data_IF_758696915584
#
_entry.id   IF_758696915584
#
_cell.length_a   1.000
_cell.length_b   1.000
_cell.length_c   1.000
_cell.angle_alpha   90.00
_cell.angle_beta   90.00
_cell.angle_gamma   90.00
#
_symmetry.space_group_name_H-M   'P 1'
#
loop_
_entity.id
_entity.type
_entity.pdbx_description
1 polymer ?
#
# COMPACT_ATOMS: atom_id res chain seq x y z
N UNK A 1 -6.20 32.21 22.67
CA UNK A 1 -6.28 31.86 21.35
C UNK A 1 -6.96 30.60 20.62
N UNK A 2 -8.29 30.82 20.05
CA UNK A 2 -9.01 29.27 19.67
C UNK A 2 -8.04 28.57 18.66
N UNK A 3 -7.52 27.73 18.83
CA UNK A 3 -6.97 26.44 18.22
C UNK A 3 -7.67 26.43 17.03
N UNK A 4 -7.28 26.89 15.79
CA UNK A 4 -7.22 26.09 14.38
C UNK A 4 -8.21 24.78 14.21
N UNK A 5 -9.67 24.65 14.21
CA UNK A 5 -10.40 23.60 13.87
C UNK A 5 -9.43 22.63 13.49
N UNK A 6 -9.54 20.48 13.96
CA UNK A 6 -8.67 19.81 13.10
C UNK A 6 -8.79 19.92 11.91
N UNK A 7 -7.93 19.42 11.43
CA UNK A 7 -7.79 18.70 9.86
C UNK A 7 -8.55 17.80 9.51
N UNK A 8 -8.61 16.47 10.25
CA UNK A 8 -9.30 15.65 9.93
C UNK A 8 -9.48 14.84 11.16
N UNK A 9 -10.72 13.97 11.41
CA UNK A 9 -10.84 13.16 12.89
C UNK A 9 -10.79 12.10 12.26
N UNK A 10 -9.95 10.84 13.28
CA UNK A 10 -10.13 9.67 12.78
C UNK A 10 -10.71 8.38 14.42
N UNK A 11 -11.56 7.61 13.85
CA UNK A 11 -11.91 6.28 15.06
C UNK A 11 -11.42 5.02 14.37
N UNK A 12 -10.63 4.22 15.29
CA UNK A 12 -10.96 3.16 15.35
C UNK A 12 -11.11 2.13 16.26
N UNK A 13 -11.52 0.41 15.33
CA UNK A 13 -11.94 -0.74 16.58
C UNK A 13 -11.42 -1.44 15.44
N UNK A 14 -11.45 -2.42 16.87
CA UNK A 14 -10.78 -4.16 16.27
C UNK A 14 -11.50 -4.82 17.32
N UNK A 15 -12.32 -5.77 16.69
CA UNK A 15 -12.92 -6.73 17.76
C UNK A 15 -12.51 -8.32 17.54
N UNK A 16 -12.63 -9.02 18.41
CA UNK A 16 -12.36 -10.38 18.47
C UNK A 16 -13.27 -11.20 17.09
N UNK A 17 -15.00 -10.53 16.94
CA UNK A 17 -15.75 -11.01 16.44
C UNK A 17 -16.53 -11.99 17.27
N UNK A 18 -17.07 -13.02 17.09
CA UNK A 18 -18.04 -14.03 17.62
C UNK A 18 -17.61 -15.11 17.32
N UNK A 19 -17.17 -16.13 16.48
CA UNK A 19 -16.36 -16.95 16.12
C UNK A 19 -15.15 -17.42 16.42
N UNK A 20 -13.85 -16.68 16.20
CA UNK A 20 -13.15 -16.36 16.79
C UNK A 20 -12.53 -16.53 17.99
N UNK A 21 -11.51 -16.91 18.38
CA UNK A 21 -11.07 -17.25 20.06
C UNK A 21 -9.73 -15.75 20.37
N UNK A 22 -9.32 -15.69 19.26
CA UNK A 22 -7.63 -15.04 19.14
C UNK A 22 -8.42 -13.75 18.37
N UNK A 23 -7.75 -12.63 18.31
CA UNK A 23 -7.89 -11.42 17.69
C UNK A 23 -6.46 -11.58 16.91
N UNK A 24 -6.41 -11.84 15.35
CA UNK A 24 -5.08 -11.65 14.40
C UNK A 24 -4.54 -10.34 13.72
N UNK A 25 -6.04 -9.63 13.97
CA UNK A 25 -6.05 -8.47 13.05
C UNK A 25 -5.35 -7.50 14.04
N UNK A 26 -4.70 -6.55 13.70
CA UNK A 26 -3.96 -5.12 14.04
C UNK A 26 -4.26 -3.90 13.14
N UNK A 27 -4.76 -2.72 14.10
CA UNK A 27 -4.39 -1.48 13.43
C UNK A 27 -3.58 -0.75 13.71
N UNK A 28 -3.10 0.21 13.51
CA UNK A 28 -2.47 1.13 13.42
C UNK A 28 -3.37 2.76 12.82
N UNK A 29 -2.63 3.78 14.27
CA UNK A 29 -3.18 5.26 13.84
C UNK A 29 -2.13 6.27 14.08
N UNK A 30 -1.30 6.75 13.22
CA UNK A 30 -0.28 7.36 13.76
C UNK A 30 -0.66 9.15 13.12
N UNK A 31 -0.51 9.77 14.37
CA UNK A 31 -0.73 11.83 14.09
C UNK A 31 0.41 12.06 13.61
N UNK A 32 0.59 12.59 11.83
CA UNK A 32 1.72 13.21 11.26
C UNK A 32 1.33 14.69 11.33
N UNK A 33 2.34 15.86 11.10
CA UNK A 33 2.31 17.31 10.99
C UNK A 33 1.12 17.98 10.02
N UNK A 34 1.37 17.06 9.13
CA UNK A 34 0.14 17.10 7.96
C UNK A 34 -0.66 16.13 7.53
N UNK A 35 -1.38 15.85 8.65
CA UNK A 35 -2.09 14.68 8.31
C UNK A 35 -1.92 13.49 9.36
N UNK A 36 -1.75 12.00 8.57
CA UNK A 36 -1.91 10.59 9.28
C UNK A 36 -1.71 9.30 8.57
N UNK A 37 -1.02 8.80 9.28
CA UNK A 37 -0.84 7.74 8.65
C UNK A 37 -1.87 6.36 9.88
N UNK A 38 -2.45 5.65 8.82
CA UNK A 38 -3.10 5.02 9.12
C UNK A 38 -3.16 3.33 8.95
N UNK A 39 -3.63 2.08 9.20
CA UNK A 39 -3.26 1.05 8.75
C UNK A 39 -4.36 0.00 9.35
N UNK A 40 -4.53 -1.13 8.81
CA UNK A 40 -5.05 -2.51 8.80
C UNK A 40 -4.93 -3.75 8.64
N UNK A 41 -3.72 -4.55 9.39
CA UNK A 41 -3.56 -6.09 9.13
C UNK A 41 -4.10 -6.82 9.29
N UNK A 42 -4.46 -7.47 8.37
CA UNK A 42 -5.50 -8.83 8.78
C UNK A 42 -4.06 -10.27 9.01
N UNK A 43 -4.56 -10.75 10.09
CA UNK A 43 -2.70 -11.59 10.37
C UNK A 43 -3.16 -13.44 10.53
N UNK A 44 -2.43 -13.88 8.81
CA UNK A 44 -3.01 -15.28 8.79
C UNK A 44 -1.62 -16.51 9.51
N UNK A 45 -2.45 -17.28 9.84
CA UNK A 45 -1.45 -18.55 10.53
C UNK A 45 -1.87 -19.19 11.49
N UNK A 46 -1.18 -20.37 11.80
CA UNK A 46 -2.29 -20.90 13.19
C UNK A 46 -2.06 -19.53 14.46
N UNK A 47 -2.87 -20.18 15.09
CA UNK A 47 -3.50 -18.72 16.56
C UNK A 47 -2.31 -17.86 16.89
N UNK A 48 -1.08 -18.50 17.27
CA UNK A 48 0.01 -16.72 17.80
C UNK A 48 0.48 -16.57 16.61
N UNK A 49 0.66 -16.94 15.63
CA UNK A 49 1.20 -16.52 14.45
C UNK A 49 0.47 -15.44 13.32
N UNK A 50 -0.67 -15.20 13.51
CA UNK A 50 -1.07 -14.82 12.74
C UNK A 50 -1.16 -13.22 13.66
N UNK A 51 -1.52 -12.87 14.88
CA UNK A 51 -1.48 -11.88 15.49
C UNK A 51 0.30 -11.21 15.59
N UNK A 52 0.93 -12.10 15.83
CA UNK A 52 2.68 -11.75 15.65
C UNK A 52 3.03 -11.36 14.25
N UNK A 53 2.28 -11.88 13.26
CA UNK A 53 2.74 -11.24 11.73
C UNK A 53 1.62 -9.80 11.76
N UNK A 54 0.35 -9.73 12.47
CA UNK A 54 -0.18 -8.35 12.09
C UNK A 54 0.81 -7.24 12.88
N UNK A 55 0.87 -7.57 13.96
CA UNK A 55 2.11 -6.34 14.53
C UNK A 55 3.18 -5.99 14.07
N UNK A 56 3.66 -6.91 14.08
CA UNK A 56 5.85 -7.12 12.97
C UNK A 56 4.98 -5.71 11.51
N UNK A 57 3.99 -6.10 10.95
CA UNK A 57 3.99 -5.32 9.99
C UNK A 57 3.68 -4.30 10.22
N UNK A 58 2.77 -3.66 11.44
CA UNK A 58 2.39 -2.83 11.60
C UNK A 58 3.32 -1.65 11.85
N UNK A 59 4.20 -2.17 13.13
CA UNK A 59 5.24 -1.85 13.99
C UNK A 59 6.47 -1.01 12.76
N UNK A 60 6.71 -2.01 11.68
CA UNK A 60 8.08 -2.22 10.76
C UNK A 60 7.11 -1.11 9.93
N UNK A 61 6.03 -0.69 9.05
CA UNK A 61 5.46 0.32 8.72
C UNK A 61 5.53 1.21 9.09
N UNK A 62 5.35 1.97 10.78
CA UNK A 62 5.17 3.11 11.35
C UNK A 62 6.76 3.42 11.29
N UNK A 63 7.70 2.35 11.81
CA UNK A 63 8.99 2.87 12.49
C UNK A 63 9.52 3.31 11.07
N UNK A 64 9.83 2.07 9.77
CA UNK A 64 10.25 2.76 8.45
C UNK A 64 9.51 3.65 7.98
N UNK A 65 8.26 4.34 7.87
CA UNK A 65 7.91 5.58 7.19
C UNK A 65 8.19 6.74 8.22
N UNK A 66 8.03 7.02 9.82
CA UNK A 66 8.94 7.99 9.94
C UNK A 66 10.32 8.40 9.82
N UNK A 67 11.06 7.14 10.27
CA UNK A 67 12.73 7.30 10.12
C UNK A 67 13.22 7.39 8.30
N UNK A 68 11.76 7.10 7.46
CA UNK A 68 12.27 6.89 6.18
C UNK A 68 12.68 8.59 5.16
N UNK A 69 13.71 8.81 4.46
CA UNK A 69 13.74 10.12 3.77
C UNK A 69 13.58 9.96 2.31
N UNK A 70 12.90 11.09 1.75
CA UNK A 70 12.55 10.69 0.57
C UNK A 70 11.12 11.77 0.18
N UNK A 71 10.61 11.44 -0.31
CA UNK A 71 9.00 11.51 -0.98
C UNK A 71 8.21 10.90 -0.27
N UNK A 72 7.14 10.93 0.15
CA UNK A 72 5.90 10.26 1.32
C UNK A 72 5.65 8.67 -0.28
N UNK A 73 5.22 9.21 -1.35
CA UNK A 73 4.84 7.67 -1.86
C UNK A 73 6.13 6.87 -1.85
N UNK A 74 7.49 6.98 -2.20
CA UNK A 74 8.45 6.40 -2.02
C UNK A 74 8.75 5.66 -0.49
N UNK A 75 8.75 6.92 0.56
CA UNK A 75 8.99 6.64 1.73
C UNK A 75 7.63 4.97 2.40
N UNK A 76 6.58 5.71 1.60
CA UNK A 76 5.48 4.40 2.38
C UNK A 76 5.83 3.09 1.35
N UNK A 77 6.20 3.32 -0.10
CA UNK A 77 6.39 1.66 -0.45
C UNK A 77 7.44 1.21 0.01
N UNK A 78 8.69 2.00 0.17
CA UNK A 78 9.72 1.26 1.87
C UNK A 78 9.14 0.90 2.71
N UNK A 79 8.79 1.41 2.84
CA UNK A 79 7.55 0.94 4.56
C UNK A 79 7.36 -0.31 4.60
N UNK A 80 6.45 -0.84 3.56
CA UNK A 80 5.64 -1.26 3.07
C UNK A 80 6.53 -2.83 2.66
N UNK A 81 7.63 -2.60 2.10
CA UNK A 81 8.72 -3.84 2.03
C UNK A 81 9.46 -4.17 2.81
N UNK A 82 9.56 -3.51 4.40
CA UNK A 82 10.44 -3.52 5.29
C UNK A 82 9.29 -4.21 6.47
N UNK A 83 8.01 -3.87 6.34
CA UNK A 83 7.20 -4.73 6.87
C UNK A 83 7.03 -6.24 6.48
N UNK A 84 6.86 -6.30 4.97
CA UNK A 84 6.88 -7.69 4.43
C UNK A 84 8.62 -8.56 4.73
N UNK A 85 9.51 -7.65 4.79
CA UNK A 85 10.73 -8.32 5.31
C UNK A 85 10.72 -8.92 6.97
N UNK A 86 10.12 -8.00 8.02
CA UNK A 86 9.98 -8.28 9.19
C UNK A 86 9.19 -9.55 9.37
N UNK A 87 8.22 -9.72 8.81
CA UNK A 87 7.04 -10.97 8.71
C UNK A 87 8.07 -12.26 8.22
N UNK A 88 8.60 -11.98 7.07
CA UNK A 88 9.53 -13.07 6.13
C UNK A 88 10.42 -13.47 7.29
N UNK A 89 11.32 -12.65 7.98
CA UNK A 89 12.51 -12.98 8.86
C UNK A 89 12.13 -14.17 10.28
N UNK A 90 11.00 -13.14 10.62
CA UNK A 90 10.36 -14.46 12.00
C UNK A 90 8.87 -15.19 11.54
N UNK A 91 9.43 -15.38 9.98
CA UNK A 91 8.71 -16.70 9.91
C UNK A 91 9.06 -18.25 9.96
N UNK A 92 9.47 -18.52 11.05
CA UNK A 92 10.77 -19.59 11.34
C UNK A 92 10.06 -20.10 12.57
N UNK A 93 10.56 -21.59 12.97
CA UNK A 93 10.26 -22.66 14.12
C UNK A 93 8.67 -22.86 13.89
N UNK A 94 7.90 -22.60 14.86
CA UNK A 94 6.38 -22.59 15.24
C UNK A 94 5.83 -21.72 14.04
N UNK A 95 6.15 -20.16 13.29
CA UNK A 95 5.94 -19.46 13.22
C UNK A 95 5.82 -19.45 11.15
N UNK A 96 6.13 -21.00 11.32
CA UNK A 96 6.58 -20.84 9.21
C UNK A 96 5.29 -20.96 8.67
N UNK A 97 4.99 -19.86 7.69
CA UNK A 97 3.63 -19.83 6.98
C UNK A 97 3.19 -18.46 7.41
N UNK A 98 3.73 -17.88 8.57
CA UNK A 98 2.94 -16.60 8.71
C UNK A 98 3.12 -16.07 8.32
N UNK A 99 2.00 -14.92 7.73
CA UNK A 99 1.72 -13.80 7.25
C UNK A 99 0.42 -12.99 7.37
N UNK A 100 0.23 -11.64 6.27
CA UNK A 100 -0.39 -10.85 6.66
C UNK A 100 -0.97 -9.63 5.71
N UNK A 101 -2.10 -9.41 5.70
CA UNK A 101 -2.62 -8.39 4.72
C UNK A 101 -1.88 -7.34 4.80
N UNK A 102 -1.97 -5.86 4.33
CA UNK A 102 -1.65 -4.73 4.58
C UNK A 102 -2.23 -3.82 3.96
N UNK A 103 -3.24 -2.69 4.46
CA UNK A 103 -4.01 -1.53 4.32
C UNK A 103 -3.43 -0.45 4.90
N UNK A 104 -2.62 0.57 3.87
CA UNK A 104 -2.44 1.58 4.56
C UNK A 104 -2.97 2.89 3.89
N UNK A 105 -3.54 3.72 4.70
CA UNK A 105 -4.17 4.87 4.18
C UNK A 105 -3.23 6.09 4.85
N UNK A 106 -2.33 7.41 4.21
CA UNK A 106 -1.29 8.22 4.11
C UNK A 106 -2.16 9.11 3.88
N UNK A 107 -2.18 10.33 4.78
CA UNK A 107 -2.98 11.22 4.41
C UNK A 107 -1.87 12.33 4.40
N UNK A 108 -1.45 13.02 3.60
CA UNK A 108 -0.68 13.81 3.74
C UNK A 108 -0.76 15.22 2.82
N UNK A 109 -1.13 16.42 3.27
CA UNK A 109 -1.87 17.76 3.00
C UNK A 109 -3.32 17.26 2.67
N UNK A 110 -3.08 17.86 1.45
CA UNK A 110 -4.67 17.72 0.49
C UNK A 110 -4.49 16.01 -0.63
N UNK A 111 -4.06 14.96 0.17
CA UNK A 111 -4.04 14.02 -0.49
C UNK A 111 -4.21 12.75 0.26
N UNK A 112 -4.89 11.31 -0.29
CA UNK A 112 -5.03 10.17 0.40
C UNK A 112 -3.95 9.76 -0.45
N UNK A 113 -2.58 8.76 0.17
CA UNK A 113 -1.76 7.77 -0.32
C UNK A 113 -2.30 6.50 -0.19
N UNK A 114 -2.72 5.55 -0.97
CA UNK A 114 -3.03 4.10 0.00
C UNK A 114 -2.18 3.11 -0.62
N UNK A 115 -1.71 2.64 -0.19
CA UNK A 115 -0.47 1.03 -0.42
C UNK A 115 -1.40 -0.27 -0.17
N UNK A 116 -1.64 -1.10 -0.62
CA UNK A 116 -2.82 -2.09 -0.57
C UNK A 116 -1.88 -3.93 -1.12
N UNK A 117 -2.05 -4.67 -0.39
CA UNK A 117 -1.50 -6.12 -0.09
C UNK A 117 -2.68 -6.84 0.54
N UNK A 118 -3.38 -7.85 -0.17
CA UNK A 118 -3.85 -8.53 0.27
C UNK A 118 -5.55 -8.50 -0.14
N UNK A 119 -6.58 -8.57 1.04
CA UNK A 119 -8.14 -8.52 0.13
C UNK A 119 -8.88 -7.30 1.87
N UNK A 120 -8.07 -6.94 2.35
CA UNK A 120 -8.14 -5.90 3.34
C UNK A 120 -9.13 -4.38 2.32
N UNK A 121 -9.74 -3.71 2.88
CA UNK A 121 -10.64 -2.98 1.69
C UNK A 121 -10.62 -1.30 1.68
N UNK A 122 -10.51 -0.71 1.20
CA UNK A 122 -10.76 0.52 1.47
C UNK A 122 -12.08 1.47 0.31
N UNK A 123 -13.08 2.29 1.08
CA UNK A 123 -13.65 2.90 0.49
C UNK A 123 -13.66 4.36 0.95
N UNK A 124 -14.34 5.49 0.00
CA UNK A 124 -14.43 6.92 0.08
C UNK A 124 -15.98 6.97 -0.33
N UNK A 125 -16.49 7.64 0.67
CA UNK A 125 -17.86 8.01 0.37
C UNK A 125 -17.76 9.68 0.70
N UNK A 126 -17.93 10.06 -0.76
CA UNK A 126 -18.12 11.11 -1.38
C UNK A 126 -19.17 12.16 -1.89
N UNK A 127 -19.93 13.12 -1.55
CA UNK A 127 -21.12 13.90 -1.99
C UNK A 127 -22.00 12.51 -2.17
N UNK A 128 -22.27 11.79 -0.93
CA UNK A 128 -23.49 10.82 -1.25
C UNK A 128 -22.86 9.53 -1.51
N UNK A 129 -21.82 9.56 -2.41
CA UNK A 129 -21.62 8.20 -3.74
C UNK A 129 -20.47 7.30 -2.70
N UNK A 130 -20.82 6.18 -2.13
CA UNK A 130 -19.12 5.10 -1.59
C UNK A 130 -19.12 5.15 -2.86
N UNK A 131 -17.44 4.70 -3.09
CA UNK A 131 -16.44 4.36 -3.71
C UNK A 131 -15.80 3.33 -3.11
N UNK A 132 -15.50 2.22 -3.77
CA UNK A 132 -14.77 0.79 -3.05
C UNK A 132 -13.19 1.46 -4.04
N UNK A 133 -12.35 1.22 -2.96
CA UNK A 133 -10.95 2.20 -3.53
C UNK A 133 -10.20 1.23 -3.83
N UNK A 134 -10.01 -0.02 -3.60
CA UNK A 134 -8.79 -0.99 -3.38
C UNK A 134 -9.91 -2.51 -4.20
N UNK A 135 -9.11 -3.44 -5.29
CA UNK A 135 -9.58 -4.61 -5.67
C UNK A 135 -8.39 -5.62 -4.49
N UNK A 136 -9.33 -6.84 -4.31
CA UNK A 136 -8.93 -7.61 -3.83
C UNK A 136 -7.89 -8.65 -4.33
N UNK A 137 -6.65 -8.50 -3.39
CA UNK A 137 -5.77 -9.97 -4.16
C UNK A 137 -5.63 -11.27 -3.47
N UNK A 138 -7.41 -11.59 -4.00
CA UNK A 138 -7.95 -13.13 -4.24
C UNK A 138 -7.29 -14.10 -5.00
N UNK A 139 -7.31 -15.30 -5.45
CA UNK A 139 -7.43 -16.25 -6.29
C UNK A 139 -8.24 -15.65 -6.77
N UNK A 140 -9.64 -15.53 -6.50
CA UNK A 140 -10.97 -15.69 -7.10
C UNK A 140 -10.94 -14.35 -8.05
N UNK A 141 -10.46 -13.19 -7.41
CA UNK A 141 -10.15 -11.83 -8.35
C UNK A 141 -9.59 -11.87 -8.68
N UNK A 142 -8.07 -12.78 -9.18
CA UNK A 142 -7.24 -12.55 -10.50
C UNK A 142 -8.01 -13.67 -11.48
N UNK A 143 -8.88 -14.15 -11.03
CA UNK A 143 -9.62 -15.28 -12.41
C UNK A 143 -10.69 -14.17 -12.64
N UNK A 144 -11.64 -13.53 -12.03
CA UNK A 144 -12.25 -12.77 -12.97
C UNK A 144 -11.18 -11.50 -13.57
N UNK A 145 -10.12 -10.92 -13.07
CA UNK A 145 -9.42 -9.99 -13.64
C UNK A 145 -8.56 -10.78 -15.05
N UNK A 146 -8.64 -12.18 -14.98
CA UNK A 146 -8.04 -13.12 -16.27
C UNK A 146 -9.16 -13.31 -17.24
N UNK A 147 -10.55 -12.84 -16.71
CA UNK A 147 -11.96 -13.31 -17.56
C UNK A 147 -12.27 -15.06 -17.54
N UNK A 148 -11.74 -15.60 -16.18
CA UNK A 148 -11.96 -17.04 -16.05
C UNK A 148 -13.16 -17.03 -15.06
N UNK A 149 -13.44 -15.74 -14.25
CA UNK A 149 -14.82 -16.11 -13.47
C UNK A 149 -15.31 -14.72 -13.75
N UNK A 150 -17.31 -14.79 -13.56
CA UNK A 150 -17.39 -13.60 -13.48
C UNK A 150 -17.59 -13.36 -11.65
N UNK A 151 -17.91 -11.64 -11.29
CA UNK A 151 -18.04 -11.49 -10.36
C UNK A 151 -19.03 -12.32 -9.59
N UNK A 152 -20.12 -12.84 -9.82
CA UNK A 152 -21.12 -13.56 -9.63
C UNK A 152 -20.69 -14.57 -9.16
N UNK A 153 -20.15 -15.82 -10.14
CA UNK A 153 -19.11 -16.78 -9.81
C UNK A 153 -17.99 -16.53 -8.40
N UNK A 154 -17.44 -15.42 -8.40
CA UNK A 154 -16.16 -15.32 -7.70
C UNK A 154 -16.71 -15.52 -6.13
N UNK A 155 -18.04 -14.63 -5.86
CA UNK A 155 -18.69 -14.63 -4.87
C UNK A 155 -18.56 -15.84 -3.91
N UNK A 156 -18.88 -17.31 -4.44
CA UNK A 156 -19.54 -18.40 -3.81
C UNK A 156 -18.99 -19.62 -3.97
N UNK A 157 -17.56 -19.21 -4.85
CA UNK A 157 -16.37 -20.10 -5.18
C UNK A 157 -16.11 -20.34 -3.72
N UNK A 158 -15.73 -22.14 -3.79
CA UNK A 158 -14.77 -22.39 -2.53
C UNK A 158 -13.73 -21.78 -2.07
N UNK A 159 -12.50 -21.26 -3.31
CA UNK A 159 -11.52 -20.77 -2.75
C UNK A 159 -11.57 -18.96 -3.11
N UNK A 160 -12.76 -18.30 -2.44
CA UNK A 160 -12.79 -16.90 -2.52
C UNK A 160 -12.00 -16.13 -1.07
N UNK A 161 -11.66 -17.34 -0.18
CA UNK A 161 -11.15 -16.59 0.52
C UNK A 161 -9.76 -17.21 0.73
N UNK A 162 -8.99 -17.61 -0.63
CA UNK A 162 -7.86 -17.54 -0.57
C UNK A 162 -6.99 -16.34 -1.23
N UNK A 163 -6.22 -15.95 -0.45
CA UNK A 163 -5.33 -14.92 -0.67
C UNK A 163 -3.71 -15.00 -1.57
N UNK A 164 -4.11 -14.27 -2.28
CA UNK A 164 -2.98 -14.80 -3.93
C UNK A 164 -1.79 -13.36 -3.58
N UNK A 165 -2.16 -12.79 -2.81
CA UNK A 165 -0.87 -11.79 -2.42
C UNK A 165 -0.93 -11.33 -0.82
N UNK A 166 0.28 -11.59 0.13
CA UNK A 166 0.17 -11.52 1.27
C UNK A 166 1.51 -11.04 1.92
N UNK A 167 1.82 -10.41 2.96
CA UNK A 167 3.52 -9.89 3.30
C UNK A 167 3.55 -11.33 4.35
N UNK A 168 4.83 -11.37 3.87
CA UNK A 168 5.67 -12.76 4.68
C UNK A 168 6.17 -13.99 3.69
N UNK A 169 5.25 -13.59 2.39
CA UNK A 169 5.66 -15.49 1.78
C UNK A 169 6.57 -14.72 0.98
N UNK A 170 6.98 -13.85 -0.09
CA UNK A 170 7.97 -13.57 -0.58
C UNK A 170 8.86 -12.78 -0.23
N UNK A 171 10.34 -12.08 -0.76
CA UNK A 171 11.10 -11.49 -0.12
C UNK A 171 10.51 -10.01 -0.69
N UNK A 172 10.22 -9.87 -2.00
CA UNK A 172 9.70 -8.54 -2.29
C UNK A 172 7.86 -8.98 -2.85
N UNK A 173 7.92 -7.56 -1.98
CA UNK A 173 6.38 -7.94 -1.38
C UNK A 173 5.76 -7.02 -3.17
N UNK A 174 4.68 -7.37 -3.52
CA UNK A 174 4.03 -7.24 -4.75
C UNK A 174 2.82 -5.80 -3.99
N UNK A 175 3.27 -4.87 -4.60
CA UNK A 175 2.09 -3.75 -3.90
C UNK A 175 1.30 -2.77 -5.01
N UNK A 176 0.05 -2.96 -4.43
CA UNK A 176 -0.69 -1.65 -5.31
C UNK A 176 -0.58 -0.14 -4.27
N UNK A 177 0.14 0.74 -5.32
CA UNK A 177 0.00 2.00 -4.67
C UNK A 177 -0.47 3.33 -5.29
N UNK A 178 -0.97 3.84 -4.98
CA UNK A 178 -1.84 5.22 -5.74
C UNK A 178 -2.11 6.12 -4.75
N UNK A 179 -2.84 7.35 -5.34
CA UNK A 179 -2.87 8.59 -4.49
C UNK A 179 -3.98 9.41 -5.48
N UNK A 180 -4.86 9.72 -4.56
CA UNK A 180 -5.91 10.37 -4.81
C UNK A 180 -5.92 12.03 -4.14
N UNK A 181 -6.79 13.36 -4.70
CA UNK A 181 -6.89 14.69 -3.86
C UNK A 181 -8.23 14.13 -2.82
N UNK A 182 -7.74 14.73 -2.16
CA UNK A 182 -9.16 14.58 -0.76
C UNK A 182 -9.56 15.91 -0.80
N UNK A 183 -11.12 15.91 -0.38
CA UNK A 183 -11.87 17.18 -0.17
C UNK A 183 -12.67 17.17 1.31
N UNK A 184 -12.89 18.42 1.45
CA UNK A 184 -13.69 19.21 2.63
C UNK A 184 -15.01 18.20 2.47
N UNK A 185 -15.28 16.94 3.61
CA UNK A 185 -16.70 16.36 3.62
C UNK A 185 -16.28 15.20 2.96
N UNK A 186 -14.96 14.79 2.45
CA UNK A 186 -14.54 13.30 2.10
C UNK A 186 -14.53 12.32 3.41
N UNK A 187 -14.98 11.06 3.98
CA UNK A 187 -14.72 10.51 4.28
C UNK A 187 -14.35 8.86 4.42
N UNK A 188 -13.64 8.09 4.75
CA UNK A 188 -12.47 7.07 4.45
C UNK A 188 -12.55 6.00 5.17
N UNK A 189 -13.09 4.70 4.98
CA UNK A 189 -13.56 3.65 5.43
C UNK A 189 -12.03 2.84 5.35
N UNK A 190 -11.32 1.95 5.86
CA UNK A 190 -9.95 0.75 5.85
C UNK A 190 -10.74 -0.03 7.05
N UNK A 191 -11.52 -1.37 6.23
CA UNK A 191 -11.57 -2.34 6.90
C UNK A 191 -10.67 -3.81 6.80
N UNK A 192 -10.69 -4.75 7.65
CA UNK A 192 -10.70 -5.95 7.67
C UNK A 192 -11.72 -6.64 6.47
N UNK A 193 -11.46 -7.98 6.48
CA UNK A 193 -12.24 -8.33 5.44
C UNK A 193 -13.87 -9.18 6.24
N UNK A 194 -13.07 -9.31 7.66
CA UNK A 194 -14.45 -9.89 8.48
C UNK A 194 -15.33 -8.67 9.07
N UNK A 195 -15.84 -7.01 8.46
CA UNK A 195 -16.50 -6.39 8.08
C UNK A 195 -16.84 -6.62 6.39
N UNK A 196 -16.21 -6.60 5.73
CA UNK A 196 -16.85 -6.52 3.90
C UNK A 196 -16.90 -7.75 3.54
N UNK A 197 -17.10 -9.07 4.21
CA UNK A 197 -17.58 -10.03 4.07
C UNK A 197 -18.75 -10.37 4.23
N UNK A 198 -19.14 -9.47 5.67
CA UNK A 198 -20.75 -10.08 6.10
C UNK A 198 -21.51 -8.61 6.00
N UNK A 199 -20.94 -7.33 5.68
CA UNK A 199 -22.06 -5.98 5.75
C UNK A 199 -21.58 -5.56 4.56
N UNK A 200 -23.11 -5.74 3.49
CA UNK A 200 -22.91 -5.29 1.89
C UNK A 200 -22.78 -3.91 2.33
N UNK A 201 -22.41 -3.16 0.67
CA UNK A 201 -22.11 -1.85 0.32
C UNK A 201 -23.33 -0.79 0.68
N UNK A 202 -24.34 -1.31 0.64
CA UNK A 202 -25.56 -1.09 1.04
C UNK A 202 -25.83 -0.20 2.28
N UNK A 203 -25.54 -1.14 3.34
CA UNK A 203 -25.43 -0.99 4.88
C UNK A 203 -24.28 -0.50 5.00
N UNK A 204 -23.10 -0.26 4.24
CA UNK A 204 -21.83 0.32 4.49
C UNK A 204 -21.78 1.87 4.16
N UNK A 205 -22.63 1.95 2.74
CA UNK A 205 -23.26 3.50 2.67
C UNK A 205 -23.98 4.55 4.05
N UNK A 206 -25.26 3.55 4.34
CA UNK A 206 -25.90 3.57 5.11
C UNK A 206 -25.45 4.55 6.17
N UNK A 207 -24.45 3.10 7.33
CA UNK A 207 -23.81 3.50 8.44
C UNK A 207 -22.85 4.67 7.97
N UNK A 208 -22.34 4.68 6.81
CA UNK A 208 -21.22 5.63 6.64
C UNK A 208 -22.00 7.35 6.23
N UNK A 209 -23.01 7.42 6.03
CA UNK A 209 -23.69 8.45 5.67
C UNK A 209 -24.14 9.16 6.98
N UNK A 210 -24.29 8.75 8.13
CA UNK A 210 -25.60 8.70 9.69
C UNK A 210 -24.82 10.05 10.22
N UNK A 211 -23.71 10.95 9.66
CA UNK A 211 -23.08 11.96 10.03
C UNK A 211 -22.56 12.06 11.61
N UNK A 212 -22.80 10.58 12.03
CA UNK A 212 -21.83 10.37 13.77
C UNK A 212 -20.44 10.88 13.28
N UNK A 213 -20.05 10.59 14.31
CA UNK A 213 -18.08 10.92 14.54
C UNK A 213 -17.69 9.80 14.44
N UNK A 214 -16.29 9.78 13.87
CA UNK A 214 -15.51 8.30 13.32
C UNK A 214 -15.87 7.24 14.66
N UNK A 215 -15.54 7.43 15.96
CA UNK A 215 -15.15 6.51 16.86
C UNK A 215 -16.95 5.92 17.00
N UNK A 216 -18.02 6.58 17.08
CA UNK A 216 -19.40 6.12 16.99
C UNK A 216 -19.92 4.92 15.43
N UNK A 217 -19.43 5.90 14.84
CA UNK A 217 -19.30 5.19 13.04
C UNK A 217 -18.76 3.55 13.07
N UNK A 218 -16.98 3.54 13.83
CA UNK A 218 -16.61 2.10 13.64
C UNK A 218 -17.19 1.36 15.18
N UNK A 219 -18.01 1.26 15.84
CA UNK A 219 -18.78 1.23 17.15
C UNK A 219 -19.86 0.55 15.77
N UNK A 220 -20.15 1.13 15.05
CA UNK A 220 -21.57 0.78 14.49
C UNK A 220 -21.80 -0.36 13.36
N UNK A 221 -20.33 0.07 13.02
CA UNK A 221 -19.98 -1.01 11.57
C UNK A 221 -19.50 -2.39 12.20
N UNK A 222 -19.04 -2.45 13.63
CA UNK A 222 -18.32 -3.81 14.00
C UNK A 222 -19.98 -4.15 14.61
N UNK A 223 -20.68 -3.57 15.30
CA UNK A 223 -21.59 -3.94 15.43
C UNK A 223 -22.68 -4.42 14.63
N UNK A 224 -22.87 -3.79 13.36
CA UNK A 224 -23.49 -4.33 12.32
C UNK A 224 -22.86 -5.90 11.80
N UNK A 225 -21.59 -5.94 11.57
CA UNK A 225 -20.97 -7.44 11.23
C UNK A 225 -21.19 -8.55 12.87
N UNK A 226 -20.98 -7.95 13.64
CA UNK A 226 -21.16 -8.62 14.89
C UNK A 226 -22.51 -9.45 15.17
N UNK A 227 -23.65 -8.65 14.52
CA UNK A 227 -25.06 -9.02 14.07
C UNK A 227 -25.45 -9.79 13.07
N UNK A 228 -24.50 -9.41 12.20
CA UNK A 228 -24.29 -10.47 10.69
C UNK A 228 -23.52 -12.13 11.22
N UNK A 229 -23.21 -11.93 12.51
CA UNK A 229 -22.82 -13.33 12.69
C UNK A 229 -21.34 -13.51 13.14
N UNK A 230 -20.57 -12.43 13.01
CA UNK A 230 -18.76 -12.36 13.15
C UNK A 230 -18.34 -13.41 12.90
N UNK A 231 -18.03 -13.84 11.67
CA UNK A 231 -17.57 -15.11 11.74
C UNK A 231 -15.90 -14.76 11.68
N UNK A 232 -15.32 -13.93 12.04
CA UNK A 232 -14.08 -13.26 11.46
C UNK A 232 -13.57 -12.39 12.40
N UNK A 233 -12.28 -11.89 12.43
CA UNK A 233 -12.03 -10.49 13.64
C UNK A 233 -11.97 -9.54 12.59
N UNK A 234 -12.97 -8.65 13.04
CA UNK A 234 -13.29 -7.27 12.77
C UNK A 234 -12.71 -6.17 12.89
N UNK A 235 -11.72 -5.53 12.31
CA UNK A 235 -11.33 -4.09 12.38
C UNK A 235 -11.68 -3.03 11.03
N UNK A 236 -11.75 -1.87 11.87
CA UNK A 236 -12.34 -0.80 11.17
C UNK A 236 -11.75 0.28 11.48
N UNK A 237 -11.19 1.63 10.19
CA UNK A 237 -11.11 2.71 10.36
C UNK A 237 -11.65 3.79 9.58
N UNK A 238 -12.55 4.64 10.36
CA UNK A 238 -13.08 5.67 9.45
C UNK A 238 -11.97 7.08 9.82
N UNK A 239 -12.08 7.85 8.50
CA UNK A 239 -11.17 9.12 8.51
C UNK A 239 -12.19 10.12 7.75
N UNK A 240 -12.63 11.14 8.86
CA UNK A 240 -13.62 12.15 8.04
C UNK A 240 -12.23 13.24 7.99
N UNK A 241 -12.57 13.85 6.41
CA UNK A 241 -11.70 15.09 6.15
C UNK A 241 -12.68 16.23 6.34
N UNK A 242 -12.13 17.49 7.52
CA UNK A 242 -12.53 18.00 7.91
C UNK A 242 -12.46 19.51 6.82
N UNK A 243 -11.43 19.67 6.63
CA UNK A 243 -11.38 21.07 5.55
C UNK A 243 -10.25 20.36 4.39
N UNK A 244 -10.04 21.65 3.60
CA UNK A 244 -9.24 21.20 2.40
C UNK A 244 -8.15 21.72 2.65
N UNK A 245 -7.36 20.97 1.89
CA UNK A 245 -5.56 21.23 2.01
C UNK A 245 -5.69 21.55 0.51
N UNK A 246 -4.02 22.41 0.52
CA UNK A 246 -3.10 22.21 -0.40
C UNK A 246 -3.07 20.87 -0.66
N UNK A 247 -2.75 20.84 -2.42
CA UNK A 247 -2.45 19.11 -2.89
C UNK A 247 -0.83 19.56 -2.41
N UNK A 248 0.24 17.88 -2.27
CA UNK A 248 1.54 18.03 -2.16
C UNK A 248 2.46 18.54 -3.34
N UNK A 249 3.75 18.96 -2.88
CA UNK A 249 4.48 19.03 -4.46
C UNK A 249 4.90 17.86 -5.19
N UNK A 250 4.81 16.32 -4.94
CA UNK A 250 5.10 15.61 -5.56
C UNK A 250 3.73 14.94 -6.03
N UNK A 251 4.02 13.77 -6.99
CA UNK A 251 3.17 13.59 -8.21
C UNK A 251 2.25 12.33 -7.01
N UNK A 252 0.75 12.56 -7.58
CA UNK A 252 0.50 11.31 -6.64
C UNK A 252 0.52 10.51 -7.56
N UNK A 253 1.11 8.66 -7.37
CA UNK A 253 0.82 7.42 -8.02
C UNK A 253 -0.76 7.37 -8.89
N UNK A 254 -0.44 7.29 -9.72
CA UNK A 254 -1.68 6.21 -10.48
C UNK A 254 -1.99 4.95 -10.24
N UNK A 255 -3.32 5.00 -10.20
CA UNK A 255 -3.66 3.28 -10.17
C UNK A 255 -3.65 2.85 -11.55
N UNK A 256 -3.33 1.84 -11.24
CA UNK A 256 -2.88 0.68 -12.50
C UNK A 256 -4.13 -0.85 -12.44
N UNK A 257 -4.13 -0.79 -13.91
CA UNK A 257 -4.81 -1.50 -14.04
C UNK A 257 -4.49 -3.37 -14.22
N UNK A 258 -3.31 -3.23 -14.10
CA UNK A 258 -2.44 -4.69 -13.88
C UNK A 258 -1.94 -5.34 -12.86
N UNK A 259 -2.58 -4.78 -11.88
CA UNK A 259 -2.83 -5.14 -10.54
C UNK A 259 -1.00 -4.90 -10.04
N UNK A 260 -1.03 -5.69 -8.99
CA UNK A 260 0.01 -4.94 -7.97
C UNK A 260 1.13 -5.19 -8.58
N UNK A 261 2.51 -4.35 -7.95
CA UNK A 261 3.83 -4.69 -8.54
C UNK A 261 5.06 -4.93 -7.70
N UNK A 262 6.04 -5.53 -8.06
CA UNK A 262 6.93 -5.85 -7.35
C UNK A 262 7.55 -4.09 -6.59
N UNK A 263 7.68 -3.84 -5.95
CA UNK A 263 8.64 -2.34 -4.74
C UNK A 263 9.25 -2.28 -5.78
N UNK A 264 10.36 -2.99 -5.77
CA UNK A 264 11.60 -2.48 -6.64
C UNK A 264 11.32 -1.96 -7.65
N UNK A 265 10.03 -2.53 -8.70
CA UNK A 265 10.23 -2.13 -9.87
C UNK A 265 9.64 -0.61 -9.76
N UNK A 266 8.55 -0.76 -8.56
CA UNK A 266 7.93 0.64 -8.66
C UNK A 266 8.83 1.86 -8.03
N UNK A 267 9.59 1.29 -7.20
CA UNK A 267 10.74 2.34 -6.85
C UNK A 267 11.92 2.66 -7.74
N UNK A 268 11.88 1.69 -8.58
CA UNK A 268 12.62 2.23 -9.48
C UNK A 268 11.64 3.02 -11.24
N UNK A 269 10.14 2.88 -11.04
CA UNK A 269 9.77 3.39 -11.68
C UNK A 269 9.51 5.18 -11.45
N UNK A 270 9.49 5.16 -10.06
CA UNK A 270 9.48 6.79 -9.91
C UNK A 270 10.95 7.61 -9.73
N UNK A 271 11.85 6.70 -9.33
CA UNK A 271 13.16 7.80 -9.42
C UNK A 271 14.01 7.87 -10.25
N UNK A 272 12.88 6.99 -11.67
CA UNK A 272 13.34 7.29 -13.11
C UNK A 272 13.20 8.95 -13.56
N UNK A 273 12.40 9.58 -12.55
CA UNK A 273 12.16 10.46 -13.11
C UNK A 273 12.97 11.73 -12.18
N UNK A 274 13.13 13.08 -12.84
CA UNK A 274 14.08 13.99 -11.67
C UNK A 274 15.46 14.26 -11.85
N UNK A 275 16.36 15.14 -11.04
CA UNK A 275 16.35 16.06 -11.82
C UNK A 275 17.78 15.88 -12.74
N UNK A 276 18.42 14.57 -13.22
CA UNK A 276 19.63 14.34 -13.46
C UNK A 276 19.57 14.54 -15.03
N UNK A 277 18.24 13.92 -15.94
CA UNK A 277 17.85 13.98 -17.34
C UNK A 277 17.63 15.70 -17.48
N UNK A 278 17.67 16.06 -16.26
CA UNK A 278 17.09 17.89 -17.04
C UNK A 278 18.90 18.77 -16.52
N UNK A 279 19.49 18.38 -15.92
CA UNK A 279 20.88 18.70 -15.53
C UNK A 279 21.82 18.21 -17.03
N UNK A 280 21.22 16.57 -17.65
CA UNK A 280 21.88 16.92 -18.73
C UNK A 280 21.65 17.14 -20.26
N UNK A 281 19.79 17.79 -20.25
CA UNK A 281 19.49 18.09 -21.22
C UNK A 281 19.78 19.76 -21.23
N UNK A 282 19.94 20.72 -19.45
CA UNK A 282 20.39 21.96 -20.20
C UNK A 282 21.79 22.08 -20.56
N UNK A 283 22.91 20.96 -19.59
CA UNK A 283 24.42 20.76 -19.86
C UNK A 283 24.42 20.90 -21.81
N UNK A 284 23.64 19.62 -22.42
CA UNK A 284 23.65 19.28 -23.87
C UNK A 284 23.25 20.56 -24.66
N UNK A 285 21.97 21.83 -23.72
CA UNK A 285 21.59 22.75 -24.36
C UNK A 285 22.69 24.04 -24.18
N UNK A 286 23.15 24.17 -23.61
CA UNK A 286 24.49 25.58 -22.95
C UNK A 286 25.47 25.19 -24.32
N UNK A 287 26.11 23.92 -23.94
CA UNK A 287 26.73 23.40 -25.28
C UNK A 287 26.81 23.69 -26.34
N UNK A 288 25.65 23.50 -26.42
CA UNK A 288 25.34 23.78 -28.30
C UNK A 288 24.99 24.93 -28.35
N UNK A 289 24.36 25.98 -27.59
CA UNK A 289 23.87 27.18 -27.48
C UNK A 289 25.48 27.90 -27.80
N UNK A 290 26.69 27.40 -26.83
CA UNK A 290 28.18 27.94 -26.94
C UNK A 290 28.68 27.65 -28.14
N UNK A 291 28.46 26.34 -28.80
CA UNK A 291 29.31 26.31 -30.20
C UNK A 291 28.53 27.16 -31.38
N UNK A 292 27.48 27.62 -31.22
CA UNK A 292 26.70 28.46 -31.51
C UNK A 292 26.94 30.08 -31.63
N UNK A 293 27.07 30.53 -31.08
CA UNK A 293 27.58 32.08 -30.19
C UNK A 293 28.93 32.10 -30.33
N UNK A 294 29.73 31.16 -30.09
CA UNK A 294 31.36 31.86 -30.28
C UNK A 294 32.13 31.00 -31.73
N UNK A 295 31.93 31.32 -32.68
CA UNK A 295 32.51 30.77 -33.81
C UNK A 295 34.04 30.39 -33.69
N UNK A 296 34.91 31.61 -33.24
CA UNK A 296 36.21 30.91 -33.26
C UNK A 296 36.83 29.81 -32.17
N UNK A 297 36.31 29.44 -30.80
CA UNK A 297 36.47 28.59 -30.25
C UNK A 297 34.88 27.43 -30.41
N UNK A 298 34.86 26.57 -31.43
CA UNK A 298 33.42 25.71 -31.24
C UNK A 298 33.93 24.38 -30.85
N UNK A 299 35.50 24.25 -31.32
CA UNK A 299 36.02 22.71 -30.80
C UNK A 299 35.94 23.03 -29.58
N UNK A 300 36.85 23.79 -28.59
CA UNK A 300 36.70 23.86 -27.48
C UNK A 300 35.69 23.82 -26.67
N UNK A 301 34.75 24.69 -27.14
CA UNK A 301 33.60 24.70 -26.36
C UNK A 301 32.86 23.32 -26.43
N UNK A 302 32.63 22.99 -27.85
CA UNK A 302 32.23 21.57 -27.94
C UNK A 302 33.08 19.87 -27.38
N UNK A 303 33.92 20.25 -26.76
CA UNK A 303 35.18 19.55 -26.14
C UNK A 303 34.71 18.85 -25.00
N UNK A 304 34.66 20.54 -24.37
CA UNK A 304 34.94 20.43 -23.06
C UNK A 304 32.93 20.13 -22.41
N UNK A 305 32.17 20.66 -23.23
CA UNK A 305 30.74 20.00 -23.08
C UNK A 305 30.15 18.88 -22.88
N UNK A 306 31.62 17.91 -24.38
CA UNK A 306 30.66 16.80 -23.94
C UNK A 306 31.66 15.50 -23.13
N UNK A 307 33.03 16.46 -22.57
CA UNK A 307 33.45 16.00 -21.71
C UNK A 307 32.85 15.89 -20.28
N UNK A 308 32.52 17.28 -19.73
CA UNK A 308 31.07 16.98 -18.96
C UNK A 308 30.14 16.17 -18.75
N UNK A 309 29.79 15.80 -20.27
CA UNK A 309 28.57 14.95 -20.45
C UNK A 309 29.27 13.79 -20.24
N UNK A 310 30.20 13.29 -20.74
CA UNK A 310 30.55 12.14 -20.31
C UNK A 310 31.42 11.88 -18.65
N UNK A 311 31.97 12.70 -18.05
CA UNK A 311 32.10 12.78 -16.57
C UNK A 311 30.91 12.58 -16.20
N UNK A 312 30.22 12.89 -16.23
CA UNK A 312 28.63 13.06 -15.40
C UNK A 312 27.80 11.77 -15.89
N UNK A 313 27.99 11.05 -17.10
CA UNK A 313 27.31 9.66 -17.44
C UNK A 313 28.06 8.65 -16.89
N UNK A 314 29.67 8.98 -16.35
CA UNK A 314 30.43 7.51 -16.12
C UNK A 314 30.36 7.50 -14.70
N UNK A 315 30.48 8.89 -13.66
CA UNK A 315 30.00 8.72 -12.42
C UNK A 315 28.51 8.43 -12.35
N UNK A 316 27.42 8.58 -12.75
CA UNK A 316 26.36 7.54 -13.14
C UNK A 316 26.55 6.18 -12.86
N UNK A 317 27.13 5.54 -13.95
CA UNK A 317 27.45 4.34 -14.14
C UNK A 317 28.66 3.62 -12.89
N UNK A 318 29.06 4.57 -12.02
CA UNK A 318 29.40 3.96 -10.85
C UNK A 318 29.14 4.38 -9.84
N UNK A 319 28.33 4.88 -9.61
CA UNK A 319 27.32 5.25 -8.15
C UNK A 319 26.32 4.16 -8.26
N UNK A 320 25.80 3.51 -9.81
CA UNK A 320 24.70 2.50 -10.32
C UNK A 320 26.11 0.83 -9.65
N UNK A 321 26.82 0.97 -10.13
CA UNK A 321 27.18 -0.09 -9.98
C UNK A 321 27.93 -0.22 -8.59
N UNK A 322 27.89 0.55 -7.81
CA UNK A 322 28.11 0.99 -6.61
C UNK A 322 26.86 0.23 -5.62
N UNK A 323 25.75 0.65 -6.03
CA UNK A 323 24.38 0.48 -5.78
C UNK A 323 24.06 -1.22 -6.05
N UNK A 324 24.58 -1.75 -6.95
CA UNK A 324 24.16 -3.12 -7.24
C UNK A 324 25.41 -3.80 -6.85
N UNK A 325 26.64 -3.67 -6.26
CA UNK A 325 27.47 -4.49 -5.44
C UNK A 325 27.10 -4.53 -3.68
N UNK A 326 26.31 -3.50 -3.38
CA UNK A 326 25.56 -4.41 -2.62
C UNK A 326 24.24 -4.40 -2.01
N UNK A 327 23.86 -5.54 -3.17
CA UNK A 327 22.44 -6.09 -3.24
C UNK A 327 22.66 -7.63 -3.31
N UNK A 328 22.52 -8.46 -2.42
CA UNK A 328 22.90 -10.08 -2.45
C UNK A 328 22.19 -10.45 -3.61
N UNK A 329 22.68 -12.01 -4.20
CA UNK A 329 22.82 -12.18 -5.23
C UNK A 329 21.86 -12.93 -5.30
N UNK A 330 20.81 -12.85 -6.58
CA UNK A 330 19.26 -13.42 -6.88
C UNK A 330 19.64 -15.06 -7.23
N UNK A 331 18.62 -15.17 -6.43
CA UNK A 331 18.10 -17.15 -6.57
C UNK A 331 17.43 -16.99 -7.80
N UNK A 332 17.53 -18.65 -8.73
CA UNK A 332 16.62 -18.65 -9.86
C UNK A 332 14.94 -19.18 -9.55
N UNK A 333 14.12 -18.48 -9.92
CA UNK A 333 13.15 -18.61 -9.46
C UNK A 333 12.41 -20.21 -9.77
N UNK A 334 11.41 -20.51 -9.10
CA UNK A 334 10.85 -21.62 -9.15
C UNK A 334 9.72 -21.53 -9.39
N UNK A 335 8.88 -21.59 -10.85
CA UNK A 335 7.64 -21.53 -10.71
C UNK A 335 6.55 -21.80 -10.25
N UNK A 336 5.25 -21.43 -9.43
CA UNK A 336 4.43 -21.63 -8.28
C UNK A 336 3.96 -22.82 -9.14
N UNK A 337 3.83 -24.26 -8.63
CA UNK A 337 3.01 -25.28 -9.06
C UNK A 337 1.77 -24.87 -7.48
N UNK A 338 0.40 -25.57 -8.26
CA UNK A 338 -0.69 -25.65 -7.01
C UNK A 338 -0.04 -26.33 -5.90
N UNK A 339 -0.45 -25.77 -5.07
CA UNK A 339 -0.31 -27.19 -3.44
C UNK A 339 -0.94 -28.38 -3.76
N UNK A 340 0.18 -29.48 -3.39
CA UNK A 340 0.02 -30.92 -3.42
C UNK A 340 -1.32 -31.22 -2.59
N UNK A 341 -2.27 -32.09 -2.68
CA UNK A 341 -3.38 -33.00 -2.42
C UNK A 341 -3.00 -33.01 -1.07
N UNK A 342 -3.95 -32.68 0.34
CA UNK A 342 -3.59 -33.53 1.54
C UNK A 342 -4.04 -35.04 1.49
N UNK A 343 -2.93 -35.84 1.59
CA UNK A 343 -3.23 -37.14 1.78
C UNK A 343 -3.75 -37.53 2.83
N UNK A 344 -5.31 -36.94 3.67
CA UNK A 344 -5.80 -37.10 4.23
C UNK A 344 -7.31 -37.55 4.15
N UNK A 345 -7.68 -37.57 2.80
CA UNK A 345 -9.11 -37.96 2.76
C UNK A 345 -9.26 -39.37 2.07
N UNK A 346 -9.27 -40.46 2.92
CA UNK A 346 -9.94 -41.65 2.84
C UNK A 346 -11.07 -41.47 2.79
N UNK A 347 -12.08 -42.32 1.89
CA UNK A 347 -13.19 -42.08 2.18
C UNK A 347 -14.33 -43.28 3.22
N UNK A 348 -14.72 -42.60 3.64
CA UNK A 348 -15.50 -43.65 4.69
C UNK A 348 -16.56 -42.83 5.20
#
# INVERSE_FOLDING_TARGET
MCAAPPLLSAGLLTDVGRQRRVNQDAVLALDLPQGGLYAVADGMGGHAAGELAANLALDALSQHYLEGRGLPPERLAEAVQAANLAVLQHAVGEYVGMGTTLLALLIDRGAALLAHVGDSRAYLLRAGKLQRLTEDHSWVAEQVRLGNLTEAEARNHHWRSVISNGLGAEKNVRLELFGLPLRAGDRLLLCSDGLSSVVGESTLLELLARSLPPDRTVRELINAANEAGGPDNITAVVVDILRDQRLPHYPLPVRRSDGPMDVQTLLRAQRRSRPLTYVLLILAYFTLLGVMLIPEHRTLVALLGTLLLIGVTITQRLARARLRRSAPPRSPGRAASPPDRDPRETPG
#
